data_IF_337070083589
#
_entry.id   IF_337070083589
#
_cell.length_a   1.000
_cell.length_b   1.000
_cell.length_c   1.000
_cell.angle_alpha   90.00
_cell.angle_beta   90.00
_cell.angle_gamma   90.00
#
_symmetry.space_group_name_H-M   'P 1'
#
loop_
_entity.id
_entity.type
_entity.pdbx_description
1 polymer ?
#
# COMPACT_ATOMS: atom_id res chain seq x y z
N UNK A 1 -19.52 -10.19 -0.70
CA UNK A 1 -19.44 -9.44 -2.25
C UNK A 1 -19.05 -10.19 -3.28
N UNK A 2 -19.39 -9.75 -4.74
CA UNK A 2 -18.40 -10.25 -5.37
C UNK A 2 -17.92 -9.21 -6.33
N UNK A 3 -16.76 -9.18 -6.71
CA UNK A 3 -16.01 -8.10 -7.23
C UNK A 3 -16.16 -8.65 -8.95
N UNK A 4 -16.34 -7.43 -9.94
CA UNK A 4 -16.38 -7.87 -11.03
C UNK A 4 -16.40 -8.54 -12.38
N UNK A 5 -15.00 -9.53 -11.69
CA UNK A 5 -14.43 -10.53 -12.24
C UNK A 5 -15.02 -12.04 -11.82
N UNK A 6 -16.04 -11.61 -10.84
CA UNK A 6 -16.72 -12.85 -10.26
C UNK A 6 -16.06 -13.71 -9.40
N UNK A 7 -14.57 -13.13 -8.69
CA UNK A 7 -14.10 -13.30 -7.63
C UNK A 7 -15.21 -13.00 -6.06
N UNK A 8 -15.68 -13.96 -5.41
CA UNK A 8 -16.37 -13.74 -3.80
C UNK A 8 -15.33 -13.51 -2.79
N UNK A 9 -15.60 -12.35 -2.83
CA UNK A 9 -14.17 -11.28 -1.37
C UNK A 9 -15.08 -12.38 -0.46
N UNK A 10 -13.95 -12.96 0.58
CA UNK A 10 -14.12 -12.69 2.00
C UNK A 10 -14.55 -12.58 2.56
N UNK A 11 -15.48 -12.38 3.59
CA UNK A 11 -16.32 -12.22 4.56
C UNK A 11 -15.19 -11.99 5.55
N UNK A 12 -14.43 -12.99 5.97
CA UNK A 12 -13.28 -12.84 6.71
C UNK A 12 -12.33 -11.85 6.58
N UNK A 13 -12.12 -11.35 5.55
CA UNK A 13 -11.05 -10.11 5.07
C UNK A 13 -11.53 -9.12 4.72
N UNK A 14 -12.96 -8.59 4.23
CA UNK A 14 -13.54 -7.43 4.06
C UNK A 14 -13.21 -6.23 5.10
N UNK A 15 -12.13 -5.75 4.61
CA UNK A 15 -11.92 -4.44 5.99
C UNK A 15 -12.92 -2.98 5.13
N UNK A 16 -13.72 -2.97 3.96
CA UNK A 16 -14.33 -2.03 3.61
C UNK A 16 -15.34 -0.97 4.62
N UNK A 17 -16.50 -2.02 5.28
CA UNK A 17 -17.29 -1.57 6.41
C UNK A 17 -16.49 -1.04 7.61
N UNK A 18 -15.12 -1.96 8.11
CA UNK A 18 -14.92 -0.97 8.94
C UNK A 18 -14.04 0.39 8.77
N UNK A 19 -12.90 0.10 7.52
CA UNK A 19 -12.74 1.56 7.13
C UNK A 19 -13.40 2.43 7.23
N UNK A 20 -14.74 2.55 6.25
CA UNK A 20 -16.11 3.10 6.25
C UNK A 20 -16.71 3.86 7.72
N UNK A 21 -16.81 2.67 9.05
CA UNK A 21 -16.73 2.83 10.03
C UNK A 21 -15.93 3.84 11.09
N UNK A 22 -14.74 3.66 10.71
CA UNK A 22 -13.72 4.58 11.27
C UNK A 22 -13.40 6.17 11.13
N UNK A 23 -14.22 6.17 9.44
CA UNK A 23 -14.30 7.36 9.37
C UNK A 23 -15.42 8.59 9.69
N UNK A 24 -16.33 7.76 10.20
CA UNK A 24 -17.71 8.14 9.90
C UNK A 24 -18.01 9.17 11.18
N UNK A 25 -17.23 8.99 12.16
CA UNK A 25 -17.07 10.27 13.22
C UNK A 25 -16.42 11.68 12.89
N UNK A 26 -15.56 11.30 12.26
CA UNK A 26 -15.05 12.52 11.34
C UNK A 26 -15.54 13.09 10.21
N UNK A 27 -16.30 12.71 9.70
CA UNK A 27 -17.36 12.79 8.67
C UNK A 27 -18.22 14.20 9.33
N UNK A 28 -19.02 13.30 10.56
CA UNK A 28 -19.98 13.68 10.88
C UNK A 28 -19.71 15.49 11.76
N UNK A 29 -19.02 15.25 12.22
CA UNK A 29 -17.87 16.43 12.70
C UNK A 29 -17.75 16.96 12.07
N UNK A 30 -17.09 17.07 10.42
CA UNK A 30 -16.57 17.70 9.72
C UNK A 30 -17.70 18.38 9.32
N UNK A 31 -19.19 17.29 8.72
CA UNK A 31 -20.53 18.03 8.22
C UNK A 31 -21.20 19.26 9.24
N UNK A 32 -21.30 18.98 10.86
CA UNK A 32 -21.55 19.59 11.91
C UNK A 32 -20.94 20.97 12.21
N UNK A 33 -19.78 20.71 11.41
CA UNK A 33 -19.38 21.98 11.76
C UNK A 33 -19.03 22.92 10.60
N UNK A 34 -19.83 22.72 9.44
CA UNK A 34 -20.63 23.09 7.91
C UNK A 34 -19.35 23.49 7.04
N UNK A 35 -18.69 22.20 7.19
CA UNK A 35 -17.51 21.88 6.21
C UNK A 35 -17.80 21.59 4.93
N UNK A 36 -16.94 21.70 3.75
CA UNK A 36 -17.32 20.42 2.55
C UNK A 36 -16.87 19.50 2.85
N UNK A 37 -17.34 18.46 2.42
CA UNK A 37 -16.88 17.00 2.37
C UNK A 37 -17.15 16.28 1.03
N UNK A 38 -15.97 15.70 1.09
CA UNK A 38 -15.89 14.17 -0.02
C UNK A 38 -15.33 13.21 0.62
N UNK A 39 -16.10 11.93 0.36
CA UNK A 39 -15.36 10.69 1.13
C UNK A 39 -15.41 9.88 -0.73
N UNK A 40 -14.06 9.38 -0.51
CA UNK A 40 -13.34 8.29 -1.28
C UNK A 40 -13.68 6.84 -0.99
N UNK A 41 -13.68 5.99 -1.48
CA UNK A 41 -13.71 4.31 -1.35
C UNK A 41 -12.44 3.97 -2.06
N UNK A 42 -12.13 2.89 -1.23
CA UNK A 42 -11.01 1.95 -2.82
C UNK A 42 -10.74 0.66 -2.58
N UNK A 43 -10.65 0.02 -3.23
CA UNK A 43 -10.04 -1.07 -3.33
C UNK A 43 -8.83 -2.03 -4.39
N UNK A 44 -7.97 -2.37 -3.94
CA UNK A 44 -6.97 -2.64 -4.67
C UNK A 44 -6.34 -3.86 -4.34
N UNK A 45 -6.13 -4.73 -5.24
CA UNK A 45 -5.60 -6.16 -5.09
C UNK A 45 -3.79 -5.70 -4.65
N UNK A 46 -3.33 -6.52 -3.79
CA UNK A 46 -2.02 -7.05 -3.48
C UNK A 46 -1.60 -8.86 -4.94
N UNK A 47 -0.17 -8.40 -5.00
CA UNK A 47 0.08 -9.30 -5.77
C UNK A 47 -0.48 -9.11 -7.57
N UNK A 48 0.22 -10.20 -8.41
CA UNK A 48 -0.07 -9.89 -9.38
C UNK A 48 -1.35 -10.87 -9.82
N UNK A 49 -1.81 -12.04 -9.45
CA UNK A 49 -2.88 -12.20 -9.14
C UNK A 49 -3.09 -13.19 -10.64
N UNK A 50 -3.82 -13.32 -11.44
CA UNK A 50 -4.71 -13.53 -12.72
C UNK A 50 -3.55 -14.93 -13.39
N UNK A 51 -3.72 -15.66 -12.43
CA UNK A 51 -2.83 -17.40 -12.63
C UNK A 51 -1.39 -16.75 -13.20
N UNK A 52 -1.08 -16.07 -12.54
CA UNK A 52 0.34 -15.94 -12.34
C UNK A 52 0.93 -16.53 -11.08
N UNK A 53 2.01 -17.27 -11.54
CA UNK A 53 2.85 -17.98 -10.32
C UNK A 53 4.00 -16.68 -9.83
N UNK A 54 4.02 -16.91 -8.16
CA UNK A 54 4.32 -15.72 -7.68
C UNK A 54 5.34 -16.62 -7.05
N UNK A 55 6.52 -16.84 -7.24
CA UNK A 55 7.60 -17.67 -6.06
C UNK A 55 8.89 -16.11 -6.04
N UNK A 56 8.90 -16.03 -4.16
CA UNK A 56 10.03 -15.69 -3.80
C UNK A 56 10.98 -16.30 -2.74
N UNK A 57 11.75 -15.87 -2.72
CA UNK A 57 12.53 -16.79 -1.33
C UNK A 57 13.36 -16.02 -0.69
N UNK A 58 14.22 -16.29 0.49
CA UNK A 58 15.05 -15.60 1.71
C UNK A 58 16.28 -16.45 2.09
N UNK A 59 16.87 -16.05 2.09
CA UNK A 59 18.16 -16.82 3.02
C UNK A 59 17.98 -16.33 4.25
N UNK A 60 18.18 -16.75 5.34
CA UNK A 60 18.70 -16.51 6.64
C UNK A 60 19.89 -17.64 7.24
N UNK A 61 20.84 -16.68 7.35
CA UNK A 61 22.22 -16.90 8.07
C UNK A 61 22.65 -16.54 9.48
N UNK A 62 22.83 -17.94 10.27
CA UNK A 62 23.00 -17.35 11.85
C UNK A 62 24.98 -17.44 11.85
N UNK A 63 24.99 -16.34 11.67
CA UNK A 63 26.76 -16.38 12.03
C UNK A 63 27.45 -16.96 12.93
N UNK A 64 28.84 -17.62 13.01
CA UNK A 64 29.28 -17.83 14.60
C UNK A 64 29.30 -16.59 15.32
N UNK A 65 29.86 -15.04 15.49
CA UNK A 65 29.58 -14.63 16.62
C UNK A 65 27.84 -14.24 16.81
N UNK A 66 26.97 -14.79 16.63
CA UNK A 66 25.53 -14.39 16.66
C UNK A 66 24.58 -13.32 15.89
N UNK A 67 25.08 -13.19 15.12
CA UNK A 67 25.09 -12.29 14.48
C UNK A 67 23.84 -12.84 12.78
N UNK A 68 22.40 -12.07 13.06
CA UNK A 68 21.98 -12.98 11.81
C UNK A 68 21.64 -11.83 10.37
N UNK A 69 22.43 -12.65 9.58
CA UNK A 69 22.17 -12.02 8.27
C UNK A 69 20.43 -12.74 7.21
N UNK A 70 20.12 -11.49 7.08
CA UNK A 70 18.90 -12.04 5.97
C UNK A 70 19.08 -11.41 4.95
N UNK A 71 18.56 -12.09 4.01
CA UNK A 71 19.26 -12.12 2.69
C UNK A 71 17.86 -11.85 1.43
N UNK A 72 17.70 -11.08 0.72
CA UNK A 72 16.56 -11.15 -0.11
C UNK A 72 16.66 -10.39 -1.49
N UNK A 73 16.18 -10.53 -2.48
CA UNK A 73 16.14 -10.05 -3.53
C UNK A 73 15.03 -8.33 -4.56
N UNK A 74 14.29 -8.42 -3.14
CA UNK A 74 13.64 -7.25 -2.98
C UNK A 74 14.17 -5.73 -3.11
N UNK A 75 13.42 -5.11 -3.77
CA UNK A 75 14.06 -3.66 -3.91
C UNK A 75 13.56 -2.90 -3.21
N UNK A 76 14.29 -1.91 -2.38
CA UNK A 76 14.11 -1.17 -1.15
C UNK A 76 14.32 0.26 -1.99
N UNK A 77 13.14 0.95 -1.99
CA UNK A 77 13.14 2.17 -2.76
C UNK A 77 12.28 3.49 -1.53
N UNK A 78 12.77 3.04 -0.63
CA UNK A 78 12.45 4.04 0.75
C UNK A 78 10.92 3.67 1.49
N UNK A 79 9.92 2.13 1.13
CA UNK A 79 8.85 1.97 1.87
C UNK A 79 9.19 0.64 2.67
N UNK A 80 10.51 0.15 2.96
CA UNK A 80 10.75 -0.60 4.27
C UNK A 80 10.83 -1.94 4.42
N UNK A 81 11.18 -2.40 2.84
CA UNK A 81 11.16 -3.71 2.94
C UNK A 81 12.17 -4.39 3.72
N UNK A 82 13.71 -3.60 3.72
CA UNK A 82 14.78 -3.93 4.69
C UNK A 82 14.29 -4.08 6.13
N UNK A 83 13.19 -3.26 6.63
CA UNK A 83 12.90 -3.08 8.15
C UNK A 83 11.84 -4.64 8.50
N UNK A 84 11.41 -4.32 7.43
CA UNK A 84 9.90 -5.72 7.47
C UNK A 84 11.12 -6.74 7.55
N UNK A 85 11.90 -7.07 6.59
CA UNK A 85 12.63 -8.62 6.81
C UNK A 85 13.14 -8.74 7.77
N UNK A 86 14.10 -7.48 8.94
CA UNK A 86 14.43 -7.69 10.05
C UNK A 86 13.64 -7.81 11.24
N UNK A 87 12.21 -6.75 11.03
CA UNK A 87 10.88 -7.16 12.29
C UNK A 87 11.01 -8.70 12.07
N UNK A 88 10.61 -9.26 10.93
CA UNK A 88 9.74 -10.72 10.60
C UNK A 88 11.52 -11.52 11.38
N UNK A 89 12.59 -11.30 10.79
CA UNK A 89 13.35 -12.66 11.59
C UNK A 89 13.71 -12.75 12.98
N UNK A 90 13.49 -11.31 13.51
CA UNK A 90 13.40 -11.00 14.84
C UNK A 90 12.00 -11.64 15.90
N UNK A 91 11.22 -11.18 15.34
CA UNK A 91 9.80 -11.83 15.57
C UNK A 91 9.63 -13.71 15.73
N UNK A 92 10.28 -14.50 14.39
CA UNK A 92 10.39 -15.73 14.82
C UNK A 92 11.49 -16.48 14.97
N UNK A 93 12.67 -15.37 15.16
CA UNK A 93 13.61 -16.24 16.15
C UNK A 93 14.38 -15.73 17.55
N UNK A 94 13.85 -14.22 17.72
CA UNK A 94 13.64 -13.47 18.86
C UNK A 94 13.46 -14.58 20.53
N UNK A 95 12.82 -15.19 20.03
CA UNK A 95 12.51 -16.42 21.30
C UNK A 95 13.42 -17.56 21.63
N UNK A 96 14.37 -17.56 20.61
CA UNK A 96 15.32 -18.36 20.61
C UNK A 96 16.56 -18.34 20.38
N UNK A 97 17.13 -17.06 19.93
CA UNK A 97 18.30 -15.83 19.75
C UNK A 97 18.55 -15.11 20.26
N UNK A 98 19.53 -14.37 20.79
CA UNK A 98 19.71 -12.67 21.81
C UNK A 98 19.73 -12.41 20.32
N UNK A 99 18.59 -11.72 19.73
CA UNK A 99 18.75 -10.90 18.60
C UNK A 99 17.91 -9.42 18.85
N UNK A 100 18.57 -8.54 18.35
CA UNK A 100 17.91 -7.27 18.29
C UNK A 100 18.16 -6.54 16.95
N UNK A 101 17.10 -5.42 16.65
CA UNK A 101 18.26 -4.91 15.47
C UNK A 101 19.19 -4.62 15.12
N UNK A 102 19.75 -4.58 16.00
CA UNK A 102 21.29 -4.44 16.11
C UNK A 102 22.41 -4.97 15.76
N UNK A 103 21.89 -6.44 16.13
CA UNK A 103 22.57 -7.67 15.59
C UNK A 103 22.16 -8.50 14.20
N UNK A 104 21.12 -7.90 13.28
CA UNK A 104 20.27 -8.38 12.48
C UNK A 104 20.65 -7.48 10.96
N UNK A 105 21.29 -8.15 10.24
CA UNK A 105 21.60 -7.41 8.71
C UNK A 105 20.72 -8.05 7.65
N UNK A 106 20.30 -7.06 6.77
CA UNK A 106 19.56 -7.18 5.60
C UNK A 106 20.70 -6.93 4.74
N UNK A 107 20.58 -8.04 3.68
CA UNK A 107 21.40 -7.85 2.62
C UNK A 107 20.10 -7.83 1.05
N UNK A 108 20.36 -6.90 0.36
CA UNK A 108 19.90 -7.45 -1.02
C UNK A 108 20.54 -8.10 -1.79
N UNK A 109 20.35 -8.99 -2.02
CA UNK A 109 21.06 -10.08 -2.77
C UNK A 109 20.61 -9.94 -3.98
N UNK A 110 21.37 -9.60 -5.38
CA UNK A 110 20.83 -9.89 -6.95
C UNK A 110 21.57 -10.78 -7.24
N UNK A 111 22.33 -11.21 -6.55
CA UNK A 111 23.67 -12.57 -7.33
C UNK A 111 22.67 -13.82 -7.38
N UNK A 112 21.58 -13.99 -6.70
CA UNK A 112 21.06 -15.51 -6.07
C UNK A 112 19.42 -14.87 -7.00
N UNK A 113 18.70 -15.97 -7.14
CA UNK A 113 17.80 -15.91 -7.70
C UNK A 113 16.71 -16.00 -6.20
N UNK A 114 16.25 -14.35 -5.32
CA UNK A 114 15.83 -14.62 -4.26
C UNK A 114 14.66 -14.21 -4.55
N UNK A 115 14.81 -12.83 -5.53
CA UNK A 115 13.34 -11.65 -5.91
C UNK A 115 12.80 -12.29 -7.48
N UNK A 116 12.07 -13.45 -7.34
CA UNK A 116 11.40 -13.73 -8.37
C UNK A 116 10.74 -12.79 -8.92
N UNK A 117 10.61 -11.65 -9.83
CA UNK A 117 9.55 -10.54 -10.28
C UNK A 117 9.99 -9.48 -9.89
N UNK A 118 9.25 -8.81 -9.92
CA UNK A 118 9.49 -7.35 -9.84
C UNK A 118 8.29 -6.48 -8.40
N UNK A 119 9.37 -5.67 -7.63
CA UNK A 119 8.84 -5.28 -6.71
C UNK A 119 7.50 -4.42 -7.21
N UNK A 120 6.30 -4.89 -7.16
CA UNK A 120 5.41 -3.86 -7.70
C UNK A 120 4.00 -4.86 -7.23
N UNK A 121 2.54 -4.11 -7.24
CA UNK A 121 1.06 -4.98 -6.99
C UNK A 121 1.13 -4.53 -5.53
N UNK A 122 1.61 -3.78 -4.68
CA UNK A 122 2.01 -3.55 -3.43
C UNK A 122 2.00 -5.47 -2.58
N UNK A 123 3.37 -6.04 -3.51
CA UNK A 123 3.56 -7.17 -2.69
C UNK A 123 4.76 -7.88 -1.96
N UNK A 124 5.44 -6.72 -1.74
CA UNK A 124 6.82 -6.96 -1.39
C UNK A 124 6.93 -7.23 -0.30
N UNK A 125 5.62 -6.93 0.76
CA UNK A 125 5.39 -7.19 2.29
C UNK A 125 4.87 -8.18 2.31
N UNK A 126 4.21 -9.27 1.68
CA UNK A 126 3.30 -10.23 1.49
C UNK A 126 4.36 -11.23 1.63
N UNK A 127 4.99 -11.17 0.14
CA UNK A 127 6.13 -11.96 -0.52
C UNK A 127 7.19 -11.84 0.40
N UNK A 128 7.99 -11.49 0.80
CA UNK A 128 8.68 -10.84 1.08
C UNK A 128 8.89 -11.58 2.91
N UNK A 129 7.94 -11.34 3.29
CA UNK A 129 7.61 -11.56 5.02
C UNK A 129 7.49 -13.07 5.20
N UNK A 130 6.61 -13.60 3.66
CA UNK A 130 6.36 -14.75 4.03
C UNK A 130 7.80 -15.74 3.36
N UNK A 131 8.52 -15.98 2.71
CA UNK A 131 9.64 -15.96 2.89
C UNK A 131 10.62 -16.01 3.76
N UNK A 132 11.00 -14.82 4.56
CA UNK A 132 11.86 -14.76 5.27
C UNK A 132 11.15 -15.26 6.95
N UNK A 133 9.82 -15.54 6.73
CA UNK A 133 9.20 -16.34 7.73
C UNK A 133 9.54 -17.86 7.56
N UNK A 134 9.65 -18.33 6.45
CA UNK A 134 9.60 -19.94 5.59
C UNK A 134 11.38 -20.02 6.33
N UNK A 135 12.42 -19.49 6.07
CA UNK A 135 13.79 -19.77 6.00
C UNK A 135 14.00 -19.40 7.71
N UNK A 136 13.12 -18.69 8.36
CA UNK A 136 13.39 -18.55 10.16
C UNK A 136 13.35 -20.19 10.45
N UNK A 137 11.89 -20.54 9.94
CA UNK A 137 11.17 -21.29 10.42
C UNK A 137 12.29 -23.00 10.07
N UNK A 138 12.67 -22.75 8.72
CA UNK A 138 13.59 -23.57 8.49
C UNK A 138 14.97 -23.66 8.90
N UNK A 139 15.29 -22.49 9.45
CA UNK A 139 16.35 -22.66 10.82
C UNK A 139 16.60 -22.95 12.24
N UNK A 140 14.81 -22.49 12.09
CA UNK A 140 14.35 -23.68 13.80
C UNK A 140 14.45 -24.86 13.46
N UNK A 141 14.10 -25.30 12.40
CA UNK A 141 14.01 -26.92 12.08
C UNK A 141 15.01 -27.86 12.42
N UNK A 142 16.37 -27.11 11.75
CA UNK A 142 17.63 -27.39 12.04
C UNK A 142 18.44 -27.15 13.00
N UNK A 143 17.68 -26.76 14.29
CA UNK A 143 18.21 -26.54 15.02
C UNK A 143 19.38 -25.18 15.71
N UNK A 144 18.73 -24.02 14.46
CA UNK A 144 19.97 -22.84 14.20
C UNK A 144 20.95 -23.04 14.48
N UNK A 145 21.68 -24.17 13.25
CA UNK A 145 22.73 -24.43 12.89
C UNK A 145 23.75 -23.21 12.67
N UNK A 146 24.83 -22.82 12.85
CA UNK A 146 25.81 -21.40 12.49
C UNK A 146 26.56 -21.89 11.65
N UNK A 147 26.40 -20.60 10.39
CA UNK A 147 27.62 -21.09 9.42
C UNK A 147 27.19 -21.36 8.41
N UNK A 148 25.61 -21.71 7.98
CA UNK A 148 24.86 -22.39 7.09
C UNK A 148 23.42 -21.58 6.53
N UNK A 149 23.28 -21.68 5.57
CA UNK A 149 22.47 -20.83 4.36
C UNK A 149 21.00 -21.34 4.71
N UNK A 150 20.09 -20.87 5.42
CA UNK A 150 18.78 -21.29 5.42
C UNK A 150 17.86 -20.96 4.98
N UNK A 151 17.34 -21.52 3.22
CA UNK A 151 16.66 -20.92 2.71
C UNK A 151 14.84 -21.40 2.83
N UNK A 152 14.52 -19.67 2.50
CA UNK A 152 12.70 -20.36 2.71
C UNK A 152 12.20 -19.93 1.55
N UNK A 153 11.37 -19.91 0.98
CA UNK A 153 10.03 -19.52 -0.44
C UNK A 153 8.81 -19.34 0.33
N UNK A 154 8.29 -18.65 -0.61
CA UNK A 154 6.87 -18.05 -0.47
C UNK A 154 6.18 -17.90 -1.44
N UNK A 155 5.30 -19.25 -2.14
CA UNK A 155 4.77 -18.90 -3.17
C UNK A 155 3.09 -18.41 -3.30
N UNK A 156 2.56 -18.04 -3.90
CA UNK A 156 1.22 -17.33 -4.79
C UNK A 156 1.05 -18.05 -6.06
N UNK A 157 0.71 -19.74 -6.08
CA UNK A 157 0.36 -20.18 -7.44
C UNK A 157 -1.24 -20.57 -7.53
N UNK A 158 -2.28 -20.66 -7.03
CA UNK A 158 -3.08 -20.68 -6.78
C UNK A 158 -4.46 -19.74 -7.34
N UNK A 159 -4.09 -18.38 -7.84
CA UNK A 159 -4.89 -17.70 -8.39
C UNK A 159 -4.91 -17.93 -9.45
N UNK A 160 -6.36 -17.54 -10.15
CA UNK A 160 -7.26 -18.34 -11.48
C UNK A 160 -6.78 -17.07 -12.78
N UNK A 161 -7.27 -17.36 -13.70
CA UNK A 161 -6.74 -16.86 -15.07
C UNK A 161 -8.61 -16.02 -15.23
N UNK A 162 -8.69 -14.71 -15.38
CA UNK A 162 -9.49 -13.98 -15.65
C UNK A 162 -10.10 -14.91 -16.58
N UNK A 163 -11.40 -14.46 -16.41
CA UNK A 163 -12.28 -15.50 -17.80
C UNK A 163 -11.78 -16.93 -18.12
N UNK A 164 -11.02 -17.67 -17.74
CA UNK A 164 -11.15 -19.33 -17.74
C UNK A 164 -12.44 -19.81 -17.41
N UNK A 165 -12.84 -20.67 -18.64
CA UNK A 165 -14.16 -21.24 -18.57
C UNK A 165 -14.52 -22.40 -17.74
N UNK A 166 -13.41 -22.62 -17.50
CA UNK A 166 -13.20 -24.06 -16.67
C UNK A 166 -12.93 -24.20 -15.28
N UNK A 167 -12.77 -22.37 -14.20
CA UNK A 167 -13.43 -21.98 -13.40
C UNK A 167 -14.76 -21.12 -12.80
N UNK A 168 -15.26 -22.08 -11.94
CA UNK A 168 -16.38 -21.55 -11.16
C UNK A 168 -16.69 -20.46 -10.34
N UNK A 169 -15.70 -20.62 -9.67
CA UNK A 169 -14.72 -19.71 -8.39
C UNK A 169 -14.02 -19.35 -8.50
N UNK A 170 -13.43 -18.21 -9.48
CA UNK A 170 -12.23 -17.51 -9.86
C UNK A 170 -11.96 -17.07 -8.55
N UNK A 171 -10.57 -16.89 -8.18
CA UNK A 171 -9.94 -16.09 -7.38
C UNK A 171 -8.53 -15.34 -8.26
N UNK A 172 -9.18 -14.47 -8.73
CA UNK A 172 -8.14 -13.50 -9.47
C UNK A 172 -6.90 -13.37 -8.63
N UNK A 173 -6.71 -12.57 -7.35
CA UNK A 173 -6.06 -12.03 -6.57
C UNK A 173 -6.33 -12.71 -5.06
N UNK A 174 -5.05 -13.07 -4.70
CA UNK A 174 -5.36 -13.82 -3.30
C UNK A 174 -5.35 -12.81 -2.50
N UNK A 175 -5.30 -11.36 -2.88
CA UNK A 175 -5.22 -10.43 -1.60
C UNK A 175 -6.01 -9.06 -1.35
N UNK A 176 -6.61 -8.20 -0.99
CA UNK A 176 -6.79 -7.19 -1.42
C UNK A 176 -7.17 -6.36 0.10
N UNK A 177 -6.36 -4.90 -0.25
CA UNK A 177 -6.55 -3.54 0.80
C UNK A 177 -7.59 -3.12 0.22
N UNK A 178 -8.67 -2.49 1.44
CA UNK A 178 -9.32 -1.83 1.20
C UNK A 178 -9.42 0.28 1.94
N UNK A 179 -9.47 1.07 1.53
CA UNK A 179 -9.66 2.21 1.82
C UNK A 179 -11.21 3.26 1.89
N UNK A 180 -10.87 4.12 2.99
CA UNK A 180 -11.71 5.05 2.74
C UNK A 180 -11.15 6.38 2.85
N UNK A 181 -11.38 7.63 2.53
CA UNK A 181 -10.67 8.83 2.48
C UNK A 181 -11.73 9.80 2.79
N UNK A 182 -11.57 10.77 3.77
CA UNK A 182 -12.52 11.87 3.78
C UNK A 182 -11.61 13.20 3.30
N UNK A 183 -11.82 14.22 2.64
CA UNK A 183 -11.14 15.53 2.32
C UNK A 183 -12.47 16.52 2.68
N UNK A 184 -11.71 17.24 3.66
CA UNK A 184 -12.64 18.27 4.19
C UNK A 184 -11.88 19.85 4.09
N UNK A 185 -12.87 20.53 3.50
CA UNK A 185 -12.34 21.76 3.21
C UNK A 185 -13.50 22.58 3.59
N UNK A 186 -12.91 24.15 3.88
CA UNK A 186 -12.53 24.99 4.35
C UNK A 186 -13.54 25.92 3.51
N UNK A 187 -15.15 26.35 4.03
CA UNK A 187 -15.82 26.74 2.45
C UNK A 187 -15.44 28.58 2.78
N UNK A 188 -14.92 29.12 3.64
CA UNK A 188 -14.19 30.37 3.62
C UNK A 188 -12.72 30.43 2.52
N UNK A 189 -12.04 29.63 3.08
CA UNK A 189 -10.52 29.78 2.38
C UNK A 189 -10.78 29.03 1.35
N UNK A 190 -11.62 28.05 0.93
CA UNK A 190 -12.16 26.94 -0.03
C UNK A 190 -10.34 26.08 -0.06
N UNK A 191 -9.76 26.14 1.27
CA UNK A 191 -8.31 25.35 1.07
C UNK A 191 -8.93 23.77 1.79
N UNK A 192 -8.23 22.92 1.09
CA UNK A 192 -8.26 21.53 2.06
C UNK A 192 -7.22 21.63 3.29
N UNK A 193 -8.35 21.66 4.31
CA UNK A 193 -7.77 22.17 5.87
C UNK A 193 -7.58 20.48 6.28
N UNK A 194 -7.87 19.03 6.27
CA UNK A 194 -7.83 18.04 6.39
C UNK A 194 -8.09 16.98 5.24
N UNK A 195 -6.97 15.58 5.72
CA UNK A 195 -7.55 14.65 5.07
C UNK A 195 -7.72 13.65 6.10
N UNK A 196 -8.25 12.96 6.18
CA UNK A 196 -8.52 11.66 7.21
C UNK A 196 -8.74 10.22 6.57
N UNK A 197 -7.79 9.05 6.58
CA UNK A 197 -7.16 7.70 5.74
C UNK A 197 -7.71 6.94 6.50
N UNK A 198 -8.74 6.29 6.50
CA UNK A 198 -8.85 4.78 7.56
C UNK A 198 -8.57 3.69 6.40
N UNK A 199 -7.52 2.98 6.44
CA UNK A 199 -6.99 1.86 5.91
C UNK A 199 -6.81 0.68 6.11
N UNK A 200 -7.30 -0.55 5.20
CA UNK A 200 -7.05 -1.88 5.95
C UNK A 200 -5.98 -2.18 4.94
N UNK A 201 -4.68 -2.80 6.33
CA UNK A 201 -3.82 -2.93 6.20
C UNK A 201 -3.47 -4.81 6.42
N UNK A 202 -4.65 -5.27 6.49
CA UNK A 202 -4.33 -6.39 7.11
C UNK A 202 -3.47 -7.05 9.04
N UNK A 203 -2.59 -6.88 8.94
CA UNK A 203 -1.72 -7.08 10.06
C UNK A 203 -0.54 -5.65 9.65
N UNK A 204 -0.64 -4.86 10.81
CA UNK A 204 0.60 -3.85 10.21
C UNK A 204 1.82 -4.59 11.01
N UNK A 205 2.85 -4.54 9.86
CA UNK A 205 4.31 -5.39 10.74
C UNK A 205 4.48 -3.94 11.01
N UNK A 206 4.77 -2.93 10.53
CA UNK A 206 5.32 -1.56 11.33
C UNK A 206 4.20 -0.81 10.94
N UNK A 207 3.23 -0.05 12.02
CA UNK A 207 2.38 1.00 11.47
C UNK A 207 3.11 2.13 11.28
N UNK A 208 4.46 2.79 11.78
CA UNK A 208 4.81 3.72 11.14
C UNK A 208 4.95 3.85 9.84
N UNK A 209 5.39 2.79 9.72
CA UNK A 209 5.98 2.37 8.19
C UNK A 209 4.82 2.72 7.01
N UNK A 210 3.88 1.78 7.39
CA UNK A 210 2.56 2.26 6.96
C UNK A 210 1.68 3.22 6.85
N UNK A 211 1.48 4.09 8.03
CA UNK A 211 1.26 5.55 7.59
C UNK A 211 1.95 6.31 6.86
N UNK A 212 3.12 6.32 7.07
CA UNK A 212 4.62 7.20 6.11
C UNK A 212 3.69 7.17 4.32
N UNK A 213 3.62 5.43 4.27
CA UNK A 213 3.21 5.02 2.80
C UNK A 213 1.97 5.29 2.68
N UNK A 214 1.03 5.57 3.48
CA UNK A 214 -0.29 5.81 3.01
C UNK A 214 -0.17 7.63 2.92
N UNK A 215 0.53 8.66 3.75
CA UNK A 215 0.80 9.39 3.78
C UNK A 215 1.26 10.45 2.18
N UNK A 216 2.42 9.24 2.12
CA UNK A 216 3.19 9.70 1.00
C UNK A 216 1.93 8.97 -0.32
N UNK A 217 1.09 8.61 -0.68
CA UNK A 217 0.33 7.88 -1.73
C UNK A 217 -0.97 9.18 -1.44
N UNK A 218 -1.46 9.86 -0.41
CA UNK A 218 -2.52 10.81 -0.38
C UNK A 218 -1.46 11.89 -0.99
N UNK A 219 -0.32 12.49 -0.66
CA UNK A 219 0.17 13.48 -0.93
C UNK A 219 0.67 13.09 -2.56
N UNK A 220 1.04 12.26 -3.25
CA UNK A 220 0.92 11.66 -4.40
C UNK A 220 -0.36 11.92 -5.52
N UNK A 221 -1.95 11.49 -4.42
CA UNK A 221 -3.01 11.27 -5.35
C UNK A 221 -4.10 12.87 -4.94
N UNK A 222 -3.40 13.82 -3.66
CA UNK A 222 -3.67 15.60 -4.01
C UNK A 222 -2.80 15.87 -5.22
N UNK A 223 -1.82 15.85 -5.53
CA UNK A 223 -1.12 16.81 -6.63
C UNK A 223 -1.65 16.29 -8.31
N UNK A 224 -1.99 14.45 -8.03
CA UNK A 224 -3.00 14.05 -9.09
C UNK A 224 -3.94 14.81 -9.44
N UNK A 225 -4.94 14.63 -8.58
CA UNK A 225 -6.28 15.23 -8.29
C UNK A 225 -6.16 17.28 -8.83
N UNK A 226 -5.03 17.93 -7.80
CA UNK A 226 -5.59 18.83 -7.97
C UNK A 226 -4.64 20.05 -9.31
N UNK A 227 -2.87 19.47 -8.78
CA UNK A 227 -1.83 20.30 -9.82
C UNK A 227 -1.26 19.91 -10.86
N UNK A 228 -0.87 18.63 -11.05
CA UNK A 228 -0.07 17.70 -11.67
C UNK A 228 -0.23 17.62 -13.41
N UNK A 229 0.07 18.32 -13.85
CA UNK A 229 -0.69 17.85 -15.14
C UNK A 229 0.93 18.12 -16.16
N UNK A 230 0.78 17.11 -17.72
CA UNK A 230 1.89 16.50 -18.44
C UNK A 230 1.71 16.66 -19.40
N UNK A 231 1.54 18.09 -20.25
CA UNK A 231 0.88 18.75 -21.44
C UNK A 231 1.71 18.02 -22.48
N UNK A 232 1.32 17.38 -23.91
CA UNK A 232 1.98 17.04 -24.72
C UNK A 232 1.99 18.10 -26.01
N UNK A 233 2.60 18.65 -26.62
CA UNK A 233 2.44 19.62 -28.64
C UNK A 233 1.40 18.19 -28.59
N UNK A 234 0.36 19.04 -29.49
CA UNK A 234 -0.07 17.97 -29.93
C UNK A 234 0.18 18.06 -31.33
N UNK A 235 1.10 18.07 -32.07
CA UNK A 235 1.97 18.18 -33.63
C UNK A 235 3.08 17.43 -33.04
N UNK A 236 3.89 17.34 -32.19
CA UNK A 236 4.76 16.63 -32.10
C UNK A 236 4.61 15.21 -31.12
N UNK A 237 3.97 15.09 -30.10
CA UNK A 237 3.47 14.85 -29.25
C UNK A 237 4.69 14.64 -28.00
N UNK A 238 5.78 15.59 -28.38
CA UNK A 238 6.80 15.95 -27.23
C UNK A 238 6.31 16.93 -25.88
N UNK A 239 6.26 16.44 -24.52
CA UNK A 239 6.12 17.14 -23.27
C UNK A 239 6.55 18.17 -23.24
N UNK A 240 5.41 19.27 -22.90
CA UNK A 240 5.86 20.64 -22.94
C UNK A 240 6.36 21.15 -21.73
N UNK A 241 6.57 20.36 -20.26
CA UNK A 241 6.64 20.25 -19.11
C UNK A 241 7.87 19.31 -18.53
N UNK A 242 9.00 19.48 -18.63
CA UNK A 242 10.03 18.82 -18.61
C UNK A 242 10.73 18.88 -17.32
N UNK A 243 10.35 19.62 -16.31
CA UNK A 243 10.96 19.83 -14.94
C UNK A 243 9.91 19.49 -13.97
N UNK A 244 10.46 18.42 -12.68
CA UNK A 244 9.68 18.40 -11.79
C UNK A 244 9.02 19.55 -11.01
N UNK A 245 9.78 20.97 -11.10
CA UNK A 245 8.69 21.79 -11.00
C UNK A 245 7.47 22.40 -11.40
N UNK A 246 8.37 22.43 -12.64
CA UNK A 246 6.54 22.66 -13.64
C UNK A 246 5.47 21.56 -13.73
N UNK A 247 5.90 20.05 -13.30
CA UNK A 247 4.70 19.28 -13.41
C UNK A 247 3.78 19.73 -12.33
N UNK A 248 3.85 20.72 -11.69
CA UNK A 248 2.68 20.53 -10.10
C UNK A 248 2.73 20.01 -9.47
N UNK A 249 3.86 19.25 -8.86
CA UNK A 249 3.98 18.04 -7.79
C UNK A 249 3.90 19.22 -6.76
N UNK A 250 3.11 18.93 -5.44
CA UNK A 250 2.81 19.43 -4.00
C UNK A 250 3.77 19.69 -3.50
N UNK A 251 4.45 20.39 -2.93
CA UNK A 251 5.35 20.91 -2.23
C UNK A 251 4.86 21.03 -0.50
N UNK A 252 6.10 20.54 0.04
CA UNK A 252 5.58 19.91 1.55
C UNK A 252 4.85 20.68 2.51
N UNK A 253 4.97 22.17 1.92
CA UNK A 253 4.42 23.42 2.41
C UNK A 253 2.72 23.62 2.42
N UNK A 254 2.63 23.13 1.02
CA UNK A 254 0.96 23.00 0.42
C UNK A 254 0.62 21.62 0.78
N UNK A 255 0.87 20.65 1.72
CA UNK A 255 0.25 19.28 1.80
C UNK A 255 -0.65 20.00 3.20
N UNK A 256 -1.71 19.24 3.17
CA UNK A 256 -2.79 19.73 4.27
C UNK A 256 -2.57 18.60 5.59
N UNK A 257 -2.44 18.82 6.49
CA UNK A 257 -2.56 17.70 7.63
C UNK A 257 -3.30 16.33 7.32
N UNK A 258 -2.77 15.17 7.63
CA UNK A 258 -3.08 13.98 7.30
C UNK A 258 -3.57 13.26 8.66
N UNK A 259 -4.73 12.40 8.59
CA UNK A 259 -4.73 11.26 9.92
C UNK A 259 -4.75 10.40 9.04
N UNK A 260 -4.00 9.28 9.18
CA UNK A 260 -3.92 7.73 9.29
C UNK A 260 -4.58 7.21 10.44
N UNK A 261 -5.60 5.86 10.02
CA UNK A 261 -6.57 5.36 10.94
C UNK A 261 -6.08 3.81 10.43
N UNK A 262 -5.28 2.78 10.91
CA UNK A 262 -5.06 1.69 10.43
C UNK A 262 -5.84 0.82 11.08
N UNK A 263 -6.73 0.55 9.67
CA UNK A 263 -7.72 -1.06 10.49
C UNK A 263 -6.86 -2.44 9.88
N UNK A 264 -7.31 -3.01 10.97
CA UNK A 264 -6.42 -4.59 10.64
C UNK A 264 -7.45 -5.64 10.56
N UNK A 265 -7.62 -5.63 9.35
CA UNK A 265 -8.30 -6.77 8.87
C UNK A 265 -7.69 -8.26 8.66
N UNK A 266 -7.28 -9.09 9.13
CA UNK A 266 -6.20 -10.23 8.57
C UNK A 266 -6.31 -10.94 7.01
N UNK A 267 -5.27 -11.17 6.17
CA UNK A 267 -5.93 -12.24 5.30
C UNK A 267 -5.79 -13.36 6.08
N UNK A 268 -6.67 -14.54 5.69
CA UNK A 268 -6.52 -15.48 6.14
C UNK A 268 -5.11 -16.78 6.06
N UNK A 269 -4.88 -16.36 4.55
CA UNK A 269 -3.78 -16.88 3.80
C UNK A 269 -2.61 -16.20 4.05
N UNK A 270 -2.51 -15.38 4.41
CA UNK A 270 -1.29 -14.70 4.38
C UNK A 270 -0.16 -14.49 5.30
N UNK A 271 0.60 -14.43 5.12
CA UNK A 271 2.15 -14.15 6.22
C UNK A 271 1.47 -13.54 7.38
N UNK A 272 1.13 -13.73 8.23
CA UNK A 272 0.79 -12.83 10.05
C UNK A 272 -0.65 -11.95 9.49
N UNK A 273 -1.58 -12.63 8.52
CA UNK A 273 -2.81 -11.91 7.76
C UNK A 273 -2.06 -10.28 6.66
N UNK A 274 -1.09 -10.09 6.24
CA UNK A 274 -0.44 -9.15 5.84
C UNK A 274 -1.28 -9.02 4.60
N UNK A 275 -1.40 -7.09 4.13
CA UNK A 275 -1.87 -6.94 3.04
C UNK A 275 -1.09 -5.51 2.93
N UNK A 276 -0.78 -5.48 1.19
CA UNK A 276 -0.49 -4.48 0.66
C UNK A 276 -0.69 -3.02 0.86
N UNK A 277 -0.13 -2.53 0.96
CA UNK A 277 0.04 -0.83 1.26
C UNK A 277 0.15 0.19 0.73
N UNK A 278 1.37 -0.34 -0.55
CA UNK A 278 1.73 0.71 -0.88
C UNK A 278 1.40 1.39 -2.68
N UNK A 279 0.02 0.88 -2.50
CA UNK A 279 -0.74 1.54 -3.64
C UNK A 279 -2.09 1.99 -3.38
N UNK A 280 -2.90 1.19 -2.25
CA UNK A 280 -4.28 1.49 -2.13
C UNK A 280 -4.30 3.07 -1.79
N UNK A 281 -3.22 3.82 -0.91
CA UNK A 281 -3.59 5.18 -0.49
C UNK A 281 -3.82 6.05 -1.39
N UNK A 282 -3.02 5.81 -2.88
CA UNK A 282 -3.72 7.07 -3.67
C UNK A 282 -5.18 6.48 -4.63
N UNK A 283 -5.87 5.57 -3.89
CA UNK A 283 -7.07 5.01 -5.15
C UNK A 283 -8.15 6.12 -4.53
N UNK A 284 -8.75 6.14 -3.63
CA UNK A 284 -9.54 6.62 -3.34
C UNK A 284 -9.51 8.55 -3.18
N UNK A 285 -8.25 8.51 -3.67
CA UNK A 285 -7.78 10.10 -3.01
C UNK A 285 -8.21 11.68 -3.97
N UNK A 286 -9.05 10.77 -5.65
CA UNK A 286 -9.32 11.83 -6.61
C UNK A 286 -11.27 11.76 -6.36
N UNK A 287 -11.60 10.66 -5.99
CA UNK A 287 -12.75 10.88 -6.00
C UNK A 287 -13.05 11.47 -4.75
N UNK A 288 -12.26 11.48 -3.55
CA UNK A 288 -12.60 12.44 -2.31
C UNK A 288 -12.36 13.80 -2.53
N UNK A 289 -11.24 13.80 -3.04
CA UNK A 289 -11.48 15.89 -3.84
C UNK A 289 -12.32 16.05 -4.49
N UNK A 290 -12.74 15.12 -5.92
CA UNK A 290 -13.85 15.75 -6.55
C UNK A 290 -14.99 16.07 -6.11
N UNK A 291 -15.69 15.04 -4.75
CA UNK A 291 -16.94 15.16 -4.02
C UNK A 291 -16.80 16.24 -3.44
N UNK A 292 -15.83 16.83 -2.40
CA UNK A 292 -15.42 17.97 -1.50
C UNK A 292 -15.33 18.91 -2.31
N UNK A 293 -14.85 19.20 -3.32
CA UNK A 293 -14.89 20.45 -4.25
C UNK A 293 -16.62 20.64 -5.06
N UNK A 294 -16.92 19.46 -5.10
CA UNK A 294 -19.09 19.96 -5.58
C UNK A 294 -19.14 20.09 -4.32
N UNK A 295 -19.08 19.44 -3.01
CA UNK A 295 -19.84 20.13 -1.88
C UNK A 295 -19.28 21.56 -1.78
N UNK A 296 -18.53 21.92 -2.28
CA UNK A 296 -17.91 23.28 -2.02
C UNK A 296 -18.47 24.57 -3.35
N UNK A 297 -18.66 24.12 -4.39
CA UNK A 297 -19.13 25.34 -5.14
C UNK A 297 -20.33 24.19 -6.48
N UNK A 298 -20.39 23.55 -6.07
CA UNK A 298 -21.45 23.08 -6.38
C UNK A 298 -21.49 22.22 -8.18
N UNK A 299 -20.18 22.42 -8.62
CA UNK A 299 -19.59 22.09 -10.14
C UNK A 299 -19.30 20.79 -9.78
N UNK A 300 -19.71 19.86 -10.53
CA UNK A 300 -19.13 18.07 -11.07
C UNK A 300 -17.78 18.36 -11.77
N UNK A 301 -16.40 17.66 -11.25
CA UNK A 301 -15.82 17.47 -12.72
C UNK A 301 -15.05 16.01 -12.50
N UNK A 302 -15.08 16.03 -13.80
CA UNK A 302 -14.75 15.12 -14.92
C UNK A 302 -13.50 15.21 -15.76
N UNK A 303 -12.39 15.96 -15.03
CA UNK A 303 -11.42 16.35 -15.79
C UNK A 303 -10.10 16.18 -14.70
N UNK A 304 -8.67 15.58 -14.69
CA UNK A 304 -7.79 16.03 -13.82
C UNK A 304 -7.06 17.03 -14.69
N UNK A 305 -6.09 17.98 -14.03
CA UNK A 305 -6.02 18.22 -12.89
C UNK A 305 -7.57 18.91 -12.68
N UNK A 306 -8.42 18.55 -11.43
CA UNK A 306 -9.87 19.25 -11.03
C UNK A 306 -9.38 20.75 -10.70
N UNK A 307 -9.66 21.73 -11.60
CA UNK A 307 -9.50 23.17 -11.00
C UNK A 307 -10.38 23.56 -10.35
N UNK A 308 -10.60 24.47 -9.53
CA UNK A 308 -11.64 25.63 -8.84
C UNK A 308 -12.60 26.06 -10.09
N UNK A 309 -14.20 26.13 -10.41
CA UNK A 309 -14.80 27.26 -11.04
C UNK A 309 -13.48 28.62 -10.63
N UNK A 310 -13.69 29.29 -11.97
CA UNK A 310 -13.07 30.50 -11.78
C UNK A 310 -13.92 31.28 -10.96
N UNK A 311 -13.92 31.84 -9.81
CA UNK A 311 -14.76 32.89 -9.60
C UNK A 311 -14.82 34.13 -10.47
N UNK A 312 -16.45 34.72 -10.75
CA UNK A 312 -16.62 35.38 -12.13
C UNK A 312 -15.86 36.96 -11.74
N UNK A 313 -15.19 36.82 -10.48
CA UNK A 313 -14.73 38.30 -10.37
C UNK A 313 -13.25 38.56 -10.08
N UNK A 314 -12.40 37.72 -10.73
CA UNK A 314 -10.64 37.87 -10.96
C UNK A 314 -10.44 37.94 -12.59
#
# INVERSE_FOLDING_TARGET
MVWGPGQVMDDGCNGALACLEAIKPHYDAARANGKAVGLGLGLKNSGLGNGFKEVTKAVVRIEHDGTLEVRHGWTEMGQGINTVAMQVAIEELGAHLPIDEHRVRVVVDTTRELGLGQTTGSRGTLMGAGAVQDACRNALAAGLTRGVDHVGEYRVDWTTKLGDPKVTNPIIHSTFGYATQLVVIDRESGKIEHVIAAHDVGRAVNPTLCEGQIEGSIHMGLGYALTEDFPHDPATGFPTNMTLRSLGILRAKDVPPMTVLLVESPQPNAPYGIKGVGEIGLVPTAGAVAKALHELDGVWRNQLPMRRAANEDE
#
